data_IF_055720769945
#
_entry.id   IF_055720769945
#
_cell.length_a   1.000
_cell.length_b   1.000
_cell.length_c   1.000
_cell.angle_alpha   90.00
_cell.angle_beta   90.00
_cell.angle_gamma   90.00
#
_symmetry.space_group_name_H-M   'P 1'
#
loop_
_entity.id
_entity.type
_entity.pdbx_description
1 polymer ?
#
# COMPACT_ATOMS: atom_id res chain seq x y z
N UNK A 1 -16.25 -7.75 -9.73
CA UNK A 1 -16.55 -6.21 -8.80
C UNK A 1 -15.05 -5.63 -9.14
N UNK A 2 -15.61 -4.15 -8.83
CA UNK A 2 -14.14 -3.18 -8.77
C UNK A 2 -13.12 -3.57 -7.37
N UNK A 3 -11.58 -4.07 -7.58
CA UNK A 3 -10.23 -3.94 -6.99
C UNK A 3 -10.27 -3.06 -6.72
N UNK A 4 -9.95 -3.03 -5.41
CA UNK A 4 -9.59 -1.08 -4.65
C UNK A 4 -7.94 -1.12 -4.74
N UNK A 5 -7.71 -0.38 -5.18
CA UNK A 5 -6.16 0.03 -5.02
C UNK A 5 -5.47 0.99 -3.90
N UNK A 6 -4.88 0.47 -3.14
CA UNK A 6 -4.02 1.64 -2.37
C UNK A 6 -2.67 2.54 -2.81
N UNK A 7 -2.75 3.82 -2.22
CA UNK A 7 -1.70 4.66 -2.95
C UNK A 7 -1.04 5.15 -1.22
N UNK A 8 0.40 4.56 -1.17
CA UNK A 8 1.07 5.51 0.20
C UNK A 8 1.87 6.59 -0.46
N UNK A 9 2.65 7.53 0.00
CA UNK A 9 3.31 8.70 -0.50
C UNK A 9 4.29 8.23 0.53
N UNK A 10 5.99 8.23 0.74
CA UNK A 10 6.72 8.42 1.48
C UNK A 10 7.23 10.07 1.33
N UNK A 11 7.55 10.44 2.59
CA UNK A 11 8.48 11.56 2.50
C UNK A 11 9.82 11.43 1.88
N UNK A 12 10.50 10.15 2.38
CA UNK A 12 11.66 10.09 2.15
C UNK A 12 11.79 9.37 2.34
N UNK A 13 12.67 8.22 1.26
CA UNK A 13 13.50 6.75 2.06
C UNK A 13 15.00 7.13 2.32
N UNK A 14 15.48 6.31 3.49
CA UNK A 14 16.58 5.89 3.69
C UNK A 14 17.92 5.86 2.37
N UNK A 15 18.82 6.51 2.53
CA UNK A 15 19.78 6.73 1.39
C UNK A 15 20.80 5.64 1.39
N UNK A 16 20.34 4.59 2.08
CA UNK A 16 21.01 3.00 1.83
C UNK A 16 20.10 2.32 1.63
N UNK A 17 19.00 2.91 0.73
CA UNK A 17 17.23 2.05 0.64
C UNK A 17 17.29 2.05 -0.88
N UNK A 18 16.98 1.20 -1.66
CA UNK A 18 16.35 1.52 -2.83
C UNK A 18 15.38 1.04 -3.40
N UNK A 19 14.40 2.26 -3.72
CA UNK A 19 13.31 2.20 -3.07
C UNK A 19 12.61 1.19 -5.01
N UNK A 20 13.61 1.46 -6.22
CA UNK A 20 13.61 0.63 -7.41
C UNK A 20 13.55 -0.94 -6.60
N UNK A 21 14.32 -1.56 -5.73
CA UNK A 21 15.21 -2.57 -5.77
C UNK A 21 13.61 -3.47 -5.65
N UNK A 22 13.47 -5.25 -5.56
CA UNK A 22 12.23 -5.94 -5.32
C UNK A 22 12.52 -6.21 -3.74
N UNK A 23 13.74 -6.02 -3.32
CA UNK A 23 13.97 -6.36 -1.65
C UNK A 23 13.09 -5.32 -1.10
N UNK A 24 12.96 -4.13 -1.35
CA UNK A 24 12.47 -2.49 -0.51
C UNK A 24 11.11 -3.11 -0.80
N UNK A 25 10.07 -3.53 -2.20
CA UNK A 25 9.22 -3.63 -2.67
C UNK A 25 8.38 -4.62 -1.48
N UNK A 26 9.04 -5.94 -1.29
CA UNK A 26 9.15 -6.91 -0.46
C UNK A 26 8.93 -7.10 0.82
N UNK A 27 9.81 -5.75 1.15
CA UNK A 27 10.03 -5.63 2.71
C UNK A 27 8.70 -4.51 3.19
N UNK A 28 8.34 -3.55 1.91
CA UNK A 28 7.06 -3.01 2.17
C UNK A 28 5.53 -3.63 2.12
N UNK A 29 5.94 -4.63 1.44
CA UNK A 29 4.60 -5.53 1.61
C UNK A 29 4.70 -6.37 2.69
N UNK A 30 5.53 -6.94 3.35
CA UNK A 30 5.30 -7.23 5.07
C UNK A 30 4.76 -6.35 6.05
N UNK A 31 5.55 -5.19 5.58
CA UNK A 31 5.05 -4.38 6.85
C UNK A 31 3.47 -3.53 6.44
N UNK A 32 3.41 -3.38 5.46
CA UNK A 32 1.77 -3.05 5.55
C UNK A 32 0.84 -4.02 5.51
N UNK A 33 1.55 -5.59 5.33
CA UNK A 33 0.74 -6.61 6.10
C UNK A 33 0.47 -6.30 7.46
N UNK A 34 1.19 -6.15 7.84
CA UNK A 34 1.24 -6.02 9.44
C UNK A 34 0.48 -5.05 9.73
N UNK A 35 0.62 -3.50 9.59
CA UNK A 35 -0.42 -2.65 9.16
C UNK A 35 -1.91 -3.06 9.62
N UNK A 36 -2.36 -3.54 8.20
CA UNK A 36 -3.72 -3.99 8.00
C UNK A 36 -4.03 -5.31 9.03
N UNK A 37 -3.25 -5.99 9.70
CA UNK A 37 -3.68 -7.30 10.26
C UNK A 37 -3.84 -6.57 12.06
N UNK A 38 -2.83 -5.42 11.81
CA UNK A 38 -2.83 -4.58 13.82
C UNK A 38 -4.79 -3.88 13.53
N UNK A 39 -4.79 -3.08 12.34
CA UNK A 39 -6.08 -2.19 12.27
C UNK A 39 -7.14 -2.94 12.12
N UNK A 40 -7.21 -4.30 11.42
CA UNK A 40 -8.79 -5.23 11.20
C UNK A 40 -8.66 -5.99 12.44
N UNK A 41 -7.65 -6.72 13.61
CA UNK A 41 -8.30 -6.80 15.16
C UNK A 41 -8.52 -6.24 15.97
N UNK A 42 -7.36 -5.15 15.36
CA UNK A 42 -8.56 -3.61 17.04
C UNK A 42 -9.74 -3.03 16.59
N UNK A 43 -10.28 -3.03 15.25
CA UNK A 43 -10.87 -2.01 14.81
C UNK A 43 -12.38 -3.46 14.23
N UNK A 44 -11.97 -3.92 13.37
CA UNK A 44 -13.31 -5.32 13.07
C UNK A 44 -13.38 -6.46 13.74
N UNK A 45 -12.33 -6.60 14.64
CA UNK A 45 -12.98 -7.41 15.11
C UNK A 45 -12.44 -8.71 14.32
N UNK A 46 -11.55 -9.12 13.44
CA UNK A 46 -11.44 -10.22 12.71
C UNK A 46 -10.21 -10.32 12.24
N UNK A 47 -9.58 -11.57 12.36
CA UNK A 47 -8.54 -12.12 12.02
C UNK A 47 -8.22 -12.57 10.80
N UNK A 48 -9.02 -12.41 9.74
CA UNK A 48 -8.44 -12.36 8.70
C UNK A 48 -7.06 -12.64 7.79
N UNK A 49 -6.43 -13.63 7.27
CA UNK A 49 -5.03 -13.14 7.03
C UNK A 49 -5.14 -12.31 5.94
N UNK A 50 -4.80 -11.21 5.71
CA UNK A 50 -4.57 -10.06 5.14
C UNK A 50 -3.48 -10.16 4.27
N UNK A 51 -3.38 -10.26 2.67
CA UNK A 51 -1.84 -10.22 2.04
C UNK A 51 -1.66 -9.03 1.57
N UNK A 52 -0.61 -7.98 1.21
CA UNK A 52 -0.60 -7.22 0.56
C UNK A 52 0.47 -7.32 -0.91
N UNK A 53 0.19 -7.01 -1.93
CA UNK A 53 0.57 -7.59 -3.48
C UNK A 53 1.22 -5.42 -3.28
N UNK A 54 2.55 -5.67 -3.66
CA UNK A 54 3.03 -4.55 -4.25
C UNK A 54 3.02 -4.19 -5.84
N UNK A 55 2.20 -3.24 -6.34
CA UNK A 55 1.92 -2.82 -7.79
C UNK A 55 3.20 -2.06 -8.53
N UNK A 56 3.57 -1.21 -7.26
CA UNK A 56 4.69 -0.32 -8.37
C UNK A 56 5.19 0.78 -7.15
N UNK A 57 6.51 0.79 -7.35
CA UNK A 57 6.81 2.02 -6.40
C UNK A 57 7.83 2.37 -8.08
N UNK A 58 7.75 4.39 -7.35
CA UNK A 58 7.96 5.36 -8.37
C UNK A 58 8.26 6.52 -6.99
N UNK A 59 9.65 6.96 -7.52
CA UNK A 59 10.40 7.99 -6.95
C UNK A 59 10.63 9.13 -8.47
N UNK A 60 9.66 10.48 -7.83
CA UNK A 60 9.50 11.53 -8.35
C UNK A 60 11.06 11.88 -8.89
N UNK A 61 11.66 12.31 -9.76
CA UNK A 61 12.98 12.65 -10.08
C UNK A 61 13.57 13.37 -9.63
N UNK A 62 12.61 14.71 -9.08
CA UNK A 62 13.09 15.63 -8.79
C UNK A 62 12.31 16.11 -7.11
N UNK A 63 12.53 15.40 -6.48
CA UNK A 63 12.05 14.78 -5.13
C UNK A 63 12.30 13.78 -4.16
N UNK A 64 12.70 13.78 -3.22
CA UNK A 64 13.03 12.29 -2.16
C UNK A 64 11.46 11.29 -2.29
N UNK A 65 10.27 12.34 -2.33
CA UNK A 65 9.39 11.66 -2.47
C UNK A 65 8.94 10.42 -2.94
N UNK A 66 8.61 9.23 -2.15
CA UNK A 66 8.13 7.64 -3.06
C UNK A 66 7.01 7.36 -2.83
N UNK A 67 6.28 7.06 -3.94
CA UNK A 67 4.52 6.69 -4.22
C UNK A 67 4.80 5.31 -4.20
N UNK A 68 4.48 4.20 -3.17
CA UNK A 68 4.11 3.10 -3.21
C UNK A 68 2.53 2.81 -3.65
N UNK A 69 2.25 2.21 -4.88
CA UNK A 69 1.11 1.09 -5.07
C UNK A 69 1.05 0.50 -5.16
N UNK A 70 -0.38 -0.43 -4.33
CA UNK A 70 -0.47 -2.05 -3.57
C UNK A 70 -2.17 -2.20 -3.53
N UNK A 71 -2.20 -3.49 -3.11
CA UNK A 71 -3.59 -3.98 -3.29
C UNK A 71 -3.35 -4.82 -1.98
N UNK A 72 -4.41 -4.86 -1.57
CA UNK A 72 -4.80 -5.85 -0.28
C UNK A 72 -5.75 -6.98 -0.89
N UNK A 73 -5.38 -8.45 -0.12
CA UNK A 73 -6.61 -9.40 -0.68
C UNK A 73 -6.41 -9.43 0.78
N UNK A 74 -7.25 -10.54 0.35
CA UNK A 74 -8.05 -11.49 1.24
C UNK A 74 -7.74 -13.20 0.64
N UNK A 75 -6.82 -14.11 1.16
CA UNK A 75 -6.87 -15.29 0.43
C UNK A 75 -6.36 -14.83 -1.15
N UNK A 76 -7.75 -15.42 -1.64
CA UNK A 76 -7.45 -15.07 -3.42
C UNK A 76 -8.46 -13.94 -3.70
N UNK A 77 -9.13 -13.15 -2.83
CA UNK A 77 -10.63 -12.24 -3.33
C UNK A 77 -9.39 -11.22 -2.59
N UNK A 78 -9.16 -10.14 -4.19
CA UNK A 78 -9.28 -9.03 -3.71
C UNK A 78 -10.19 -7.63 -2.92
N UNK A 79 -9.47 -6.90 -2.24
CA UNK A 79 -10.37 -6.24 -1.25
C UNK A 79 -11.84 -5.32 -2.24
N UNK A 80 -12.68 -4.92 -1.89
CA UNK A 80 -13.35 -4.41 -2.46
C UNK A 80 -13.56 -2.88 -2.04
N UNK A 81 -14.30 -1.95 -2.98
CA UNK A 81 -14.40 -0.41 -2.79
C UNK A 81 -14.61 0.03 -1.22
N UNK A 82 -15.61 -1.16 -0.62
CA UNK A 82 -16.05 -0.62 0.60
C UNK A 82 -15.45 -1.33 2.35
N UNK A 83 -14.92 -2.85 1.95
CA UNK A 83 -14.19 -3.00 3.15
C UNK A 83 -12.85 -2.08 2.60
N UNK A 84 -12.32 -2.06 1.33
CA UNK A 84 -10.87 -1.15 1.42
C UNK A 84 -11.12 0.10 2.29
N UNK A 85 -12.18 1.35 2.18
CA UNK A 85 -12.24 1.81 2.55
C UNK A 85 -12.84 2.16 3.77
N UNK A 86 -13.00 1.14 4.52
CA UNK A 86 -13.13 1.30 5.96
C UNK A 86 -11.78 0.69 6.47
N UNK A 87 -11.02 -0.33 5.88
CA UNK A 87 -9.73 0.00 6.43
C UNK A 87 -8.94 1.32 6.11
N UNK A 88 -8.96 2.25 5.36
CA UNK A 88 -8.63 3.11 4.97
C UNK A 88 -8.74 4.00 6.16
N UNK A 89 -10.00 4.10 6.30
CA UNK A 89 -10.55 5.01 7.26
C UNK A 89 -10.19 5.03 8.33
N UNK A 90 -9.07 3.77 9.23
CA UNK A 90 -9.04 3.48 10.28
C UNK A 90 -6.85 4.01 10.26
N UNK A 91 -6.42 3.51 9.07
CA UNK A 91 -5.27 3.90 8.62
C UNK A 91 -4.57 5.41 9.29
N UNK A 92 -3.79 5.72 10.22
CA UNK A 92 -3.37 6.75 10.63
C UNK A 92 -2.15 6.66 9.65
N UNK A 93 -1.57 7.93 9.80
CA UNK A 93 -0.04 8.96 9.38
C UNK A 93 1.01 7.93 10.18
N UNK A 94 0.53 8.33 11.24
CA UNK A 94 1.54 7.42 12.56
C UNK A 94 1.57 6.15 12.62
N UNK A 95 0.28 5.70 12.40
CA UNK A 95 0.58 4.10 12.67
C UNK A 95 1.39 3.48 11.33
N UNK A 96 0.45 4.12 10.13
CA UNK A 96 1.42 3.23 9.00
C UNK A 96 3.07 3.81 9.18
N UNK A 97 3.23 4.90 9.55
CA UNK A 97 4.83 5.33 9.36
C UNK A 97 5.33 4.75 10.46
N UNK A 98 4.93 4.43 11.98
CA UNK A 98 5.62 3.71 12.48
C UNK A 98 5.81 1.81 11.71
N UNK A 99 5.38 1.62 11.12
CA UNK A 99 5.16 -0.19 10.67
C UNK A 99 5.79 0.39 9.15
N UNK A 100 6.21 1.25 8.40
CA UNK A 100 6.78 1.46 7.41
C UNK A 100 8.38 1.38 7.69
N UNK A 101 8.21 2.33 9.24
CA UNK A 101 9.83 3.05 9.30
C UNK A 101 10.11 4.50 8.29
N UNK A 102 9.14 4.61 7.48
CA UNK A 102 9.32 6.15 6.90
C UNK A 102 8.11 6.66 6.98
N UNK A 103 8.39 8.09 6.76
CA UNK A 103 6.95 9.19 7.47
C UNK A 103 5.97 8.82 6.24
N UNK A 104 4.99 8.72 6.12
CA UNK A 104 3.81 8.62 4.99
C UNK A 104 3.17 10.45 5.07
N UNK A 105 3.47 10.91 3.53
CA UNK A 105 2.73 12.03 3.72
C UNK A 105 1.69 11.67 2.86
N UNK A 106 0.85 11.08 2.39
CA UNK A 106 -0.24 10.52 1.77
C UNK A 106 -0.56 9.18 2.00
N UNK A 107 -1.74 8.70 2.68
CA UNK A 107 -2.33 7.29 2.44
C UNK A 107 -3.59 7.78 2.06
N UNK A 108 -3.98 6.97 0.66
CA UNK A 108 -5.27 6.83 0.26
C UNK A 108 -5.70 6.02 -0.46
N UNK A 109 -6.42 5.61 -1.01
CA UNK A 109 -7.40 4.87 -1.46
C UNK A 109 -8.04 5.24 -2.87
N UNK A 110 -7.39 4.43 -4.01
CA UNK A 110 -7.93 5.23 -5.24
C UNK A 110 -8.76 3.83 -6.09
N UNK A 111 -10.17 4.13 -6.35
CA UNK A 111 -10.81 3.24 -7.33
C UNK A 111 -9.88 3.63 -8.79
N UNK A 112 -9.04 3.16 -9.47
CA UNK A 112 -8.66 3.51 -10.64
C UNK A 112 -8.26 3.03 -11.55
N UNK A 113 -9.69 3.41 -12.58
CA UNK A 113 -9.83 2.63 -14.03
C UNK A 113 -8.31 2.73 -14.72
N UNK A 114 -8.10 3.76 -14.65
CA UNK A 114 -6.99 4.42 -15.35
C UNK A 114 -5.12 3.44 -14.68
N UNK A 115 -4.94 3.39 -13.53
CA UNK A 115 -4.04 2.74 -13.02
C UNK A 115 -3.83 1.24 -13.39
N UNK A 116 -5.13 0.46 -13.29
CA UNK A 116 -5.06 -0.33 -14.49
C UNK A 116 -4.11 -0.39 -15.85
N UNK A 117 -4.74 0.57 -16.36
CA UNK A 117 -4.71 0.58 -18.33
C UNK A 117 -3.15 1.20 -18.47
N UNK A 118 -2.70 1.59 -16.77
CA UNK A 118 -0.92 1.77 -16.96
C UNK A 118 -0.18 0.92 -16.83
N UNK A 119 -0.54 0.38 -15.69
CA UNK A 119 0.32 -1.29 -15.32
C UNK A 119 -0.28 -2.29 -16.79
N UNK A 120 -1.19 -2.35 -17.07
CA UNK A 120 -1.10 -3.29 -18.36
C UNK A 120 -0.50 -2.68 -19.72
N UNK A 121 -0.02 -1.25 -19.60
CA UNK A 121 0.98 -1.11 -20.72
C UNK A 121 1.95 -0.82 -20.77
N UNK A 122 2.40 -1.06 -19.02
CA UNK A 122 3.81 -1.39 -19.02
C UNK A 122 4.25 -2.76 -19.04
N UNK A 123 3.20 -3.76 -19.50
CA UNK A 123 3.58 -4.69 -19.63
C UNK A 123 3.75 -5.52 -20.70
N UNK A 124 3.20 -4.58 -21.93
CA UNK A 124 3.25 -4.74 -23.20
C UNK A 124 4.50 -4.33 -24.04
#
# INVERSE_FOLDING_TARGET
GSVSYFVSVLQFVGAGDDPRSCRFSQLMEQRLEKVFSEVQAKVLNTNSRLSVQMLSVSQAASSPAVSLVYTVKNGTVFLNGTTASNLLGQLSAELVGYFLFYPPLIIAERKCFVLFLVLTLNDL
#
